data_IF_687022893518
#
_entry.id   IF_687022893518
#
_cell.length_a   1.000
_cell.length_b   1.000
_cell.length_c   1.000
_cell.angle_alpha   90.00
_cell.angle_beta   90.00
_cell.angle_gamma   90.00
#
_symmetry.space_group_name_H-M   'P 1'
#
loop_
_entity.id
_entity.type
_entity.pdbx_description
1 polymer ?
#
# COMPACT_ATOMS: atom_id res chain seq x y z
N UNK A 1 -3.32 35.41 6.36
CA UNK A 1 -2.92 34.96 4.62
C UNK A 1 -2.91 33.24 4.19
N UNK A 2 -2.20 32.44 4.96
CA UNK A 2 -2.42 31.05 5.06
C UNK A 2 -3.90 30.58 4.97
N UNK A 3 -4.84 31.42 5.49
CA UNK A 3 -5.95 30.51 5.87
C UNK A 3 -6.93 30.74 4.55
N UNK A 4 -6.72 32.31 4.06
CA UNK A 4 -7.50 32.48 2.68
C UNK A 4 -7.29 31.74 1.60
N UNK A 5 -5.88 31.23 1.40
CA UNK A 5 -5.27 30.27 0.34
C UNK A 5 -5.71 29.14 0.90
N UNK A 6 -6.01 28.56 2.10
CA UNK A 6 -6.84 27.16 2.30
C UNK A 6 -7.93 27.07 1.64
N UNK A 7 -8.62 27.99 2.35
CA UNK A 7 -10.17 28.19 1.63
C UNK A 7 -10.40 28.07 0.26
N UNK A 8 -9.42 29.11 -0.80
CA UNK A 8 -9.48 29.31 -1.82
C UNK A 8 -9.07 27.57 -2.99
N UNK A 9 -7.98 27.44 -2.23
CA UNK A 9 -7.68 25.48 -2.82
C UNK A 9 -8.54 24.56 -2.46
N UNK A 10 -9.52 24.93 -0.91
CA UNK A 10 -10.86 23.78 -0.72
C UNK A 10 -11.52 24.38 -1.88
N UNK A 11 -12.21 25.25 -2.12
CA UNK A 11 -13.28 25.67 -3.16
C UNK A 11 -13.04 24.86 -4.65
N UNK A 12 -11.70 25.02 -4.84
CA UNK A 12 -11.05 24.51 -6.07
C UNK A 12 -11.18 23.46 -6.45
N UNK A 13 -10.74 22.54 -5.50
CA UNK A 13 -10.73 20.96 -5.37
C UNK A 13 -12.26 20.21 -5.31
N UNK A 14 -12.96 21.38 -4.77
CA UNK A 14 -14.55 20.72 -4.76
C UNK A 14 -15.47 21.05 -6.44
N UNK A 15 -14.84 22.05 -6.59
CA UNK A 15 -14.94 22.61 -8.69
C UNK A 15 -14.85 21.34 -8.89
N UNK A 16 -13.67 20.48 -8.87
CA UNK A 16 -12.73 19.87 -9.81
C UNK A 16 -13.52 18.54 -9.55
N UNK A 17 -13.70 18.31 -7.89
CA UNK A 17 -14.27 16.90 -7.67
C UNK A 17 -16.00 16.97 -8.31
N UNK A 18 -16.55 18.10 -8.42
CA UNK A 18 -17.84 17.78 -9.16
C UNK A 18 -17.58 17.60 -11.15
N UNK A 19 -16.68 18.07 -11.25
CA UNK A 19 -16.57 17.78 -13.00
C UNK A 19 -15.37 16.28 -13.22
N UNK A 20 -14.73 16.02 -11.74
CA UNK A 20 -13.80 15.15 -12.38
C UNK A 20 -14.19 14.20 -10.81
N UNK A 21 -15.33 13.35 -10.65
CA UNK A 21 -15.31 13.09 -9.12
C UNK A 21 -14.37 11.82 -8.91
N UNK A 22 -14.11 11.81 -7.67
CA UNK A 22 -12.99 11.01 -7.08
C UNK A 22 -13.58 9.62 -7.52
N UNK A 23 -12.61 8.35 -7.74
CA UNK A 23 -13.26 7.30 -8.37
C UNK A 23 -12.17 6.41 -7.75
N UNK A 24 -12.93 5.25 -7.43
CA UNK A 24 -12.43 3.97 -6.69
C UNK A 24 -10.99 3.41 -7.37
N UNK A 25 -10.16 3.03 -7.25
CA UNK A 25 -8.85 2.64 -7.57
C UNK A 25 -8.98 1.24 -8.25
N UNK A 26 -10.31 0.49 -8.17
CA UNK A 26 -9.96 -1.30 -8.89
C UNK A 26 -11.45 -0.66 -9.83
N UNK A 27 -12.37 -0.47 -9.46
CA UNK A 27 -13.70 -0.09 -9.98
C UNK A 27 -14.46 0.92 -11.13
N UNK A 28 -13.58 2.22 -10.37
CA UNK A 28 -13.93 3.51 -10.89
C UNK A 28 -15.39 4.14 -10.75
N UNK A 29 -16.03 3.39 -9.81
CA UNK A 29 -17.07 3.89 -9.19
C UNK A 29 -16.92 5.19 -8.38
N UNK A 30 -17.78 5.89 -8.32
CA UNK A 30 -17.37 7.25 -7.89
C UNK A 30 -17.54 6.95 -5.85
N UNK A 31 -16.81 7.89 -5.66
CA UNK A 31 -16.00 7.41 -4.14
C UNK A 31 -15.87 8.99 -3.40
N UNK A 32 -16.40 9.31 -2.16
CA UNK A 32 -16.15 10.64 -1.55
C UNK A 32 -14.79 10.94 -1.92
N UNK A 33 -13.53 10.40 -2.03
CA UNK A 33 -12.08 11.23 -1.79
C UNK A 33 -11.24 9.75 -2.73
N UNK A 34 -10.22 11.45 -3.47
CA UNK A 34 -9.42 10.38 -4.26
C UNK A 34 -8.06 9.31 -3.40
N UNK A 35 -8.16 8.02 -4.03
CA UNK A 35 -7.57 7.27 -3.76
C UNK A 35 -8.02 6.22 -2.74
N UNK A 36 -9.32 6.12 -2.77
CA UNK A 36 -10.60 5.40 -1.99
C UNK A 36 -10.64 4.23 -2.16
N UNK A 37 -11.51 3.34 -1.86
CA UNK A 37 -11.68 2.03 -2.58
C UNK A 37 -13.66 2.20 -2.47
N UNK A 38 -14.07 1.61 -3.53
CA UNK A 38 -15.93 1.11 -3.05
C UNK A 38 -16.09 0.38 -1.91
N UNK A 39 -17.05 0.28 -1.00
CA UNK A 39 -17.46 -0.96 -0.24
C UNK A 39 -17.06 -1.69 -0.07
N UNK A 40 -17.85 -2.32 -1.26
CA UNK A 40 -17.19 -3.55 -1.79
C UNK A 40 -16.24 -3.72 -2.37
N UNK A 41 -15.26 -3.46 -2.82
CA UNK A 41 -13.53 -3.69 -3.05
C UNK A 41 -13.03 -3.83 -1.59
N UNK A 42 -13.75 -2.70 -0.88
CA UNK A 42 -12.91 -2.71 0.41
C UNK A 42 -12.62 -4.41 1.38
N UNK A 43 -14.08 -4.72 1.33
CA UNK A 43 -14.21 -6.14 1.96
C UNK A 43 -13.93 -7.46 1.02
N UNK A 44 -13.77 -7.25 -0.35
CA UNK A 44 -13.24 -8.42 -0.76
C UNK A 44 -11.42 -8.36 -0.86
N UNK A 45 -10.78 -7.46 -0.17
CA UNK A 45 -9.60 -7.38 0.28
C UNK A 45 -8.83 -8.06 1.22
N UNK A 46 -8.46 -9.14 1.17
CA UNK A 46 -7.41 -10.01 2.13
C UNK A 46 -6.30 -9.09 2.97
N UNK A 47 -6.84 -8.20 3.30
CA UNK A 47 -5.81 -6.80 4.60
C UNK A 47 -4.78 -8.37 5.46
N UNK A 48 -3.85 -8.24 5.28
CA UNK A 48 -2.72 -8.75 6.06
C UNK A 48 -2.63 -8.25 7.65
N UNK A 49 -3.33 -8.99 8.95
CA UNK A 49 -2.87 -7.86 10.12
C UNK A 49 -2.72 -9.53 11.12
N UNK A 50 -2.32 -8.88 12.11
CA UNK A 50 -1.36 -9.82 13.43
C UNK A 50 -2.94 -11.10 13.88
N UNK A 51 -2.33 -12.44 14.14
CA UNK A 51 -1.34 -12.82 14.21
C UNK A 51 -0.38 -13.34 12.76
N UNK A 52 0.69 -12.94 12.75
CA UNK A 52 1.55 -13.27 11.63
C UNK A 52 2.87 -13.18 11.75
N UNK A 53 3.93 -13.95 11.08
CA UNK A 53 5.70 -14.37 11.18
C UNK A 53 6.37 -12.84 11.29
N UNK A 54 6.71 -12.97 12.80
CA UNK A 54 7.73 -11.69 13.03
C UNK A 54 8.39 -11.18 11.86
N UNK A 55 9.15 -11.98 11.25
CA UNK A 55 10.03 -12.29 10.20
C UNK A 55 9.77 -11.72 8.62
N UNK A 56 9.35 -12.85 8.00
CA UNK A 56 7.93 -12.86 6.77
C UNK A 56 7.27 -12.15 6.45
N UNK A 57 6.48 -12.13 7.38
CA UNK A 57 4.91 -11.10 7.69
C UNK A 57 3.96 -12.38 7.26
N UNK A 58 4.31 -13.63 6.76
CA UNK A 58 2.87 -14.13 6.69
C UNK A 58 2.23 -14.52 7.66
N UNK A 59 0.58 -14.90 7.43
CA UNK A 59 -0.56 -14.43 8.54
C UNK A 59 -0.33 -16.00 9.10
N UNK A 60 -0.60 -16.29 10.19
CA UNK A 60 -1.13 -17.13 10.49
C UNK A 60 -2.69 -17.50 10.97
N UNK A 61 -3.08 -18.82 10.98
CA UNK A 61 -4.56 -18.79 10.91
C UNK A 61 -5.11 -19.20 11.95
N UNK A 62 -4.45 -19.31 13.11
CA UNK A 62 -5.27 -18.90 14.42
C UNK A 62 -4.15 -18.24 15.15
N UNK A 63 -4.54 -17.67 16.13
CA UNK A 63 -3.87 -17.10 17.42
C UNK A 63 -3.17 -17.75 18.05
N UNK A 64 -1.83 -18.32 18.25
CA UNK A 64 -1.08 -18.78 19.25
C UNK A 64 -0.83 -18.02 20.46
N UNK A 65 -1.32 -18.08 21.42
CA UNK A 65 -0.60 -17.49 22.72
C UNK A 65 0.58 -17.87 22.74
N UNK A 66 1.58 -17.60 22.58
CA UNK A 66 3.00 -17.34 22.75
C UNK A 66 4.02 -16.17 23.27
N UNK A 67 4.58 -16.42 24.58
CA UNK A 67 5.19 -15.28 25.15
C UNK A 67 6.12 -14.96 24.05
N UNK A 68 6.66 -15.40 23.13
CA UNK A 68 7.86 -14.78 21.98
C UNK A 68 7.14 -14.77 20.88
N UNK A 69 8.20 -13.86 20.11
CA UNK A 69 7.57 -13.51 18.57
C UNK A 69 7.57 -14.71 17.81
N UNK A 70 6.48 -14.98 17.34
CA UNK A 70 6.38 -15.91 16.65
C UNK A 70 6.63 -16.61 14.99
N UNK A 71 7.59 -17.29 14.34
CA UNK A 71 8.18 -17.58 13.60
C UNK A 71 7.64 -18.12 12.85
N UNK A 72 7.45 -18.40 11.50
CA UNK A 72 6.64 -19.48 10.94
C UNK A 72 7.70 -20.76 10.58
N UNK A 73 7.09 -21.81 10.05
CA UNK A 73 8.42 -22.99 9.96
C UNK A 73 9.22 -23.20 8.67
N UNK A 74 9.10 -22.20 7.57
CA UNK A 74 9.72 -21.72 6.39
C UNK A 74 10.85 -21.02 7.04
N UNK A 75 10.95 -19.82 7.57
CA UNK A 75 11.82 -18.58 8.28
C UNK A 75 12.51 -19.78 9.49
N UNK A 76 12.22 -20.84 10.26
CA UNK A 76 12.90 -21.42 11.00
C UNK A 76 13.88 -22.47 10.12
N UNK A 77 13.33 -22.85 9.41
CA UNK A 77 13.60 -23.93 8.43
C UNK A 77 15.01 -23.24 7.74
N UNK A 78 14.74 -22.03 6.99
CA UNK A 78 15.98 -21.28 6.58
C UNK A 78 15.12 -19.59 6.65
N UNK A 79 16.23 -19.49 7.60
CA UNK A 79 16.14 -17.88 7.86
C UNK A 79 16.67 -17.07 6.40
N UNK A 80 15.70 -15.83 6.17
CA UNK A 80 15.93 -15.41 5.17
C UNK A 80 16.68 -14.26 5.58
N UNK A 81 17.87 -13.29 4.66
CA UNK A 81 18.88 -12.71 4.48
C UNK A 81 18.19 -11.43 5.04
N UNK A 82 16.77 -11.15 5.29
CA UNK A 82 16.57 -10.04 6.19
C UNK A 82 15.74 -9.85 7.42
N UNK A 83 16.15 -9.34 8.34
CA UNK A 83 15.24 -9.27 9.50
C UNK A 83 13.51 -8.95 9.59
N UNK A 84 12.77 -8.47 8.92
CA UNK A 84 11.33 -8.42 9.26
C UNK A 84 10.91 -7.76 7.56
N UNK A 85 9.53 -7.87 7.07
CA UNK A 85 9.34 -8.07 5.94
C UNK A 85 7.54 -7.70 6.67
N UNK A 86 6.95 -6.98 5.78
CA UNK A 86 5.28 -6.57 6.22
C UNK A 86 5.09 -6.39 4.54
N UNK A 87 3.48 -7.03 4.58
CA UNK A 87 2.78 -6.44 3.24
C UNK A 87 1.37 -6.33 3.88
N UNK A 88 0.36 -5.62 2.70
CA UNK A 88 -1.14 -4.88 3.14
C UNK A 88 -1.37 -5.72 2.89
N UNK A 89 -1.69 -6.37 2.06
CA UNK A 89 -2.99 -7.52 1.59
C UNK A 89 -2.45 -8.67 0.84
N UNK A 90 -2.36 -10.15 1.08
CA UNK A 90 -2.92 -11.18 0.25
C UNK A 90 -2.72 -10.54 -1.14
N UNK A 91 -2.03 -11.22 -2.47
CA UNK A 91 -1.92 -11.14 -3.93
C UNK A 91 -2.73 -12.53 -4.08
N UNK A 92 -4.18 -11.60 -4.43
CA UNK A 92 -5.00 -12.61 -4.81
C UNK A 92 -5.73 -11.78 -6.01
N UNK A 93 -6.99 -12.28 -6.76
CA UNK A 93 -7.91 -11.87 -8.05
C UNK A 93 -8.67 -10.50 -7.18
N UNK A 94 -8.57 -10.02 -6.10
CA UNK A 94 -8.71 -8.68 -6.10
C UNK A 94 -7.85 -7.59 -5.61
N UNK A 95 -6.62 -7.90 -5.03
CA UNK A 95 -5.59 -7.30 -5.19
C UNK A 95 -5.06 -6.85 -6.43
N UNK A 96 -4.95 -7.90 -7.35
CA UNK A 96 -3.86 -8.03 -8.48
C UNK A 96 -3.83 -7.42 -9.42
N UNK A 97 -5.89 -6.71 -9.31
CA UNK A 97 -5.53 -5.81 -10.26
C UNK A 97 -5.12 -4.71 -10.45
N UNK A 98 -5.43 -3.99 -8.98
CA UNK A 98 -5.08 -2.42 -8.96
C UNK A 98 -3.49 -2.16 -8.44
N UNK A 99 -3.04 -3.13 -8.49
CA UNK A 99 -1.42 -3.71 -8.25
C UNK A 99 -0.78 -3.66 -9.41
N UNK A 100 -1.39 -4.28 -10.59
CA UNK A 100 -0.88 -4.56 -11.91
C UNK A 100 -1.13 -3.32 -12.38
N UNK A 101 -2.13 -2.44 -12.06
CA UNK A 101 -2.80 -0.97 -12.98
C UNK A 101 -1.45 -0.33 -12.09
N UNK A 102 -1.49 -0.09 -10.98
CA UNK A 102 -0.05 0.65 -10.56
C UNK A 102 1.21 0.49 -11.19
N UNK A 103 1.13 -0.87 -11.26
CA UNK A 103 2.56 -1.02 -11.49
C UNK A 103 3.39 -0.74 -13.15
N UNK A 104 2.23 -1.24 -13.89
CA UNK A 104 2.00 -1.21 -15.53
C UNK A 104 1.16 -0.37 -15.94
N UNK A 105 0.01 -0.13 -15.48
CA UNK A 105 -0.54 0.81 -16.35
C UNK A 105 -0.45 2.75 -15.94
N UNK A 106 0.26 2.97 -15.86
CA UNK A 106 0.31 4.03 -15.00
C UNK A 106 -0.83 4.95 -14.42
N UNK A 107 -1.52 4.04 -13.36
CA UNK A 107 -2.52 4.42 -12.62
C UNK A 107 -1.56 5.12 -10.79
N UNK A 108 -1.09 6.01 -11.00
CA UNK A 108 -0.16 6.51 -9.81
C UNK A 108 -1.25 6.94 -9.48
N UNK A 109 -2.34 7.83 -9.35
CA UNK A 109 -3.52 8.09 -8.26
C UNK A 109 -3.95 7.11 -7.19
N UNK A 110 -3.25 5.48 -7.29
CA UNK A 110 -3.35 5.18 -6.03
C UNK A 110 -2.01 4.99 -5.18
N UNK A 111 -1.09 5.97 -5.77
CA UNK A 111 0.09 6.07 -5.09
C UNK A 111 -0.21 6.38 -3.07
N UNK A 112 -1.12 7.59 -3.28
CA UNK A 112 -1.38 8.02 -1.77
C UNK A 112 -1.83 7.05 -1.19
N UNK A 113 -2.70 6.09 -1.59
CA UNK A 113 -3.24 5.28 -0.48
C UNK A 113 -2.48 3.87 -0.36
N UNK A 114 -2.06 3.36 -1.15
CA UNK A 114 -0.57 2.33 -0.82
C UNK A 114 0.47 3.20 0.20
N UNK A 115 0.74 3.59 -0.16
CA UNK A 115 1.62 4.23 0.85
C UNK A 115 1.17 4.58 2.04
N UNK A 116 -0.01 5.00 2.45
CA UNK A 116 -1.02 4.99 3.60
C UNK A 116 -0.86 3.62 4.17
N UNK A 117 -1.07 2.50 3.60
CA UNK A 117 -1.59 1.47 4.00
C UNK A 117 -0.10 0.65 4.32
N UNK A 118 0.96 0.83 3.19
CA UNK A 118 2.66 0.22 3.47
C UNK A 118 3.05 1.08 5.04
N UNK A 119 2.58 2.44 5.07
CA UNK A 119 2.62 3.26 6.26
C UNK A 119 2.67 1.95 7.79
N UNK A 120 0.72 1.85 7.64
CA UNK A 120 -0.09 1.34 8.74
C UNK A 120 0.66 -0.19 8.92
N UNK A 121 0.63 -0.90 7.25
CA UNK A 121 1.12 -2.50 7.87
C UNK A 121 2.83 -2.91 8.56
N UNK A 122 3.48 -1.75 7.74
CA UNK A 122 5.12 -1.30 8.48
C UNK A 122 5.12 -0.58 9.17
N UNK A 123 4.64 -0.31 10.38
CA UNK A 123 4.22 0.88 11.09
C UNK A 123 5.71 0.67 11.89
N UNK A 124 5.67 -0.44 12.63
CA UNK A 124 6.81 -1.25 13.41
C UNK A 124 8.43 -0.97 12.87
N UNK A 125 8.44 -1.36 11.98
CA UNK A 125 9.43 -0.98 10.88
C UNK A 125 9.80 0.11 10.55
N UNK A 126 9.19 0.60 9.97
CA UNK A 126 9.20 2.16 9.90
C UNK A 126 9.94 3.32 10.93
N UNK A 127 9.23 2.80 11.62
CA UNK A 127 9.36 3.67 13.32
C UNK A 127 10.65 3.53 13.77
N UNK A 128 11.26 2.02 13.69
CA UNK A 128 12.81 1.90 13.77
C UNK A 128 13.52 2.23 12.91
N UNK A 129 13.28 2.87 11.87
CA UNK A 129 14.06 3.11 10.69
C UNK A 129 14.61 4.30 10.51
N UNK A 130 15.85 4.48 10.60
CA UNK A 130 16.76 5.75 10.33
C UNK A 130 16.75 5.79 8.97
N UNK A 131 16.59 4.88 7.66
CA UNK A 131 16.60 5.59 6.55
C UNK A 131 15.67 4.99 5.34
N UNK A 132 14.67 5.54 4.83
CA UNK A 132 13.79 4.90 3.98
C UNK A 132 14.14 4.81 2.51
N UNK A 133 14.53 3.66 2.04
CA UNK A 133 15.03 3.71 0.51
C UNK A 133 14.55 2.72 -0.59
N UNK A 134 14.14 3.36 -1.22
CA UNK A 134 13.31 3.43 -2.15
C UNK A 134 14.25 1.95 -3.29
N UNK A 135 13.49 0.55 -3.33
CA UNK A 135 14.25 -0.62 -4.38
C UNK A 135 14.78 0.32 -5.54
N UNK A 136 15.98 0.16 -6.78
CA UNK A 136 16.43 0.73 -7.93
C UNK A 136 15.46 -0.04 -8.58
N UNK A 137 15.52 0.36 -9.47
CA UNK A 137 14.61 0.17 -11.09
C UNK A 137 15.94 0.12 -12.04
N UNK A 138 16.13 -1.00 -12.73
CA UNK A 138 17.14 -0.87 -13.62
C UNK A 138 16.88 -0.02 -14.84
N UNK A 139 17.49 0.38 -15.52
CA UNK A 139 17.06 1.84 -16.56
C UNK A 139 16.34 1.55 -17.66
N UNK A 140 16.61 0.38 -18.08
CA UNK A 140 15.65 -0.10 -19.44
C UNK A 140 14.30 -0.42 -18.94
N UNK A 141 14.00 -0.80 -17.75
CA UNK A 141 12.76 -1.31 -17.40
C UNK A 141 12.27 0.16 -16.57
N UNK A 142 13.04 1.23 -16.29
CA UNK A 142 12.84 2.42 -15.92
C UNK A 142 12.27 3.01 -17.35
N UNK A 143 12.97 3.42 -17.98
CA UNK A 143 12.41 3.68 -19.38
C UNK A 143 11.36 2.69 -20.32
N UNK A 144 11.28 1.43 -19.88
CA UNK A 144 10.17 1.52 -20.74
C UNK A 144 8.63 1.38 -19.97
N UNK A 145 8.77 1.33 -18.27
CA UNK A 145 7.89 1.55 -17.44
C UNK A 145 7.40 3.16 -16.87
N UNK A 146 8.48 3.99 -17.36
CA UNK A 146 7.92 5.32 -17.24
C UNK A 146 8.37 5.66 -16.01
N UNK A 147 8.12 5.28 -14.73
CA UNK A 147 8.37 5.51 -13.13
C UNK A 147 8.76 4.25 -12.65
N UNK A 148 9.48 4.73 -11.22
CA UNK A 148 9.78 3.39 -10.09
C UNK A 148 8.79 3.55 -8.92
N UNK A 149 8.56 2.10 -9.00
CA UNK A 149 7.14 1.46 -8.22
C UNK A 149 7.54 2.12 -6.84
N UNK A 150 8.59 1.74 -6.35
CA UNK A 150 9.13 1.69 -4.92
C UNK A 150 9.59 3.14 -5.17
N UNK A 151 9.97 3.81 -6.16
CA UNK A 151 10.25 5.51 -5.18
C UNK A 151 8.98 6.13 -5.61
N UNK A 152 8.17 5.82 -6.17
CA UNK A 152 6.81 6.64 -5.73
C UNK A 152 5.74 6.62 -4.15
N UNK A 153 6.45 5.39 -3.69
CA UNK A 153 5.69 4.97 -2.39
C UNK A 153 6.36 5.27 -1.43
N UNK A 154 7.67 5.67 -1.50
CA UNK A 154 8.85 5.89 -0.63
C UNK A 154 8.58 7.22 0.11
#
# INVERSE_FOLDING_TARGET
MRMLAGMMRYGADRMLDLLLPPRCLATGEIVDRQGQLSPQVWRELDFITAPLCHCCGTPFPYRIAAPVAQLCPACIARPPGWHRARAVFSYDAHSRQMILAFKHGDRLEGAPAFARWMARAGAEIINDADYLVAVPLHWRRLLRRRYNQSAVLA
#
